data_IF_333525022001
#
_entry.id   IF_333525022001
#
_cell.length_a   1.000
_cell.length_b   1.000
_cell.length_c   1.000
_cell.angle_alpha   90.00
_cell.angle_beta   90.00
_cell.angle_gamma   90.00
#
_symmetry.space_group_name_H-M   'P 1'
#
loop_
_entity.id
_entity.type
_entity.pdbx_description
1 polymer ?
#
# COMPACT_ATOMS: atom_id res chain seq x y z
N UNK A 1 -6.55 0.20 25.56
CA UNK A 1 -6.85 -0.33 24.21
C UNK A 1 -5.35 -0.86 23.60
N UNK A 2 -5.76 -1.98 22.64
CA UNK A 2 -5.03 -2.59 21.91
C UNK A 2 -5.10 -2.01 20.49
N UNK A 3 -4.88 -0.44 19.98
CA UNK A 3 -4.76 0.30 18.66
C UNK A 3 -4.13 -0.60 17.80
N UNK A 4 -4.45 -1.38 16.71
CA UNK A 4 -3.63 -1.68 15.38
C UNK A 4 -3.30 -0.76 14.68
N UNK A 5 -2.26 -0.44 14.26
CA UNK A 5 -2.05 0.56 13.92
C UNK A 5 -1.80 0.10 12.21
N UNK A 6 -3.03 0.49 11.43
CA UNK A 6 -3.32 0.40 9.81
C UNK A 6 -1.97 0.04 9.13
N UNK A 7 -0.62 0.98 9.05
CA UNK A 7 0.17 0.83 8.35
C UNK A 7 1.10 -0.32 8.94
N UNK A 8 1.54 -1.58 9.93
CA UNK A 8 2.09 -2.26 10.15
C UNK A 8 1.14 -3.61 9.69
N UNK A 9 -0.60 -3.52 8.81
CA UNK A 9 -0.76 -4.44 8.63
C UNK A 9 -0.88 -4.16 6.55
N UNK A 10 -0.70 -3.36 6.57
CA UNK A 10 -0.57 -2.79 4.82
C UNK A 10 0.61 -3.82 4.12
N UNK A 11 0.56 -4.24 3.10
CA UNK A 11 1.77 -5.14 2.27
C UNK A 11 1.78 -4.47 1.34
N UNK A 12 0.57 -4.12 0.32
CA UNK A 12 0.69 -3.59 -0.68
C UNK A 12 0.01 -1.90 -1.08
N UNK A 13 0.49 -1.41 -2.07
CA UNK A 13 -0.27 -0.25 -2.42
C UNK A 13 -0.40 -0.30 -4.06
N UNK A 14 -1.69 0.76 -4.04
CA UNK A 14 -2.11 0.67 -5.52
C UNK A 14 -2.71 1.62 -5.76
N UNK A 15 -3.16 2.29 -6.94
CA UNK A 15 -3.90 2.99 -7.78
C UNK A 15 -5.49 2.99 -7.79
N UNK A 16 -6.26 3.24 -7.74
CA UNK A 16 -7.83 3.54 -8.16
C UNK A 16 -7.67 2.57 -9.28
N UNK A 17 -7.05 3.19 -10.88
CA UNK A 17 -6.69 2.23 -12.05
C UNK A 17 -6.63 0.72 -11.60
N UNK A 18 -6.02 0.51 -10.63
CA UNK A 18 -5.52 -1.13 -10.82
C UNK A 18 -6.26 -1.78 -9.80
N UNK A 19 -7.21 -1.27 -8.99
CA UNK A 19 -7.93 -1.73 -8.02
C UNK A 19 -8.67 -2.74 -8.03
N UNK A 20 -9.92 -2.65 -9.29
CA UNK A 20 -10.86 -3.82 -10.04
C UNK A 20 -9.64 -4.87 -10.06
N UNK A 21 -8.91 -4.92 -11.12
CA UNK A 21 -7.82 -5.86 -11.84
C UNK A 21 -7.61 -6.59 -10.56
N UNK A 22 -6.90 -6.01 -10.04
CA UNK A 22 -6.41 -6.70 -8.41
C UNK A 22 -7.15 -7.61 -7.54
N UNK A 23 -8.73 -6.75 -7.39
CA UNK A 23 -10.02 -7.57 -6.93
C UNK A 23 -9.97 -8.43 -7.70
N UNK A 24 -10.11 -9.10 -8.66
CA UNK A 24 -9.91 -10.36 -9.93
C UNK A 24 -9.21 -10.96 -9.38
N UNK A 25 -8.12 -10.75 -9.23
CA UNK A 25 -6.60 -11.71 -9.08
C UNK A 25 -6.18 -11.51 -7.71
N UNK A 26 -7.15 -11.26 -6.51
CA UNK A 26 -7.23 -11.13 -4.86
C UNK A 26 -6.49 -13.01 -4.82
N UNK A 27 -6.74 -13.92 -5.43
CA UNK A 27 -6.13 -16.04 -4.80
C UNK A 27 -5.04 -15.75 -5.22
N UNK A 28 -4.33 -14.69 -6.49
CA UNK A 28 -2.75 -14.53 -6.84
C UNK A 28 -1.87 -13.77 -6.41
N UNK A 29 -2.11 -12.65 -5.64
CA UNK A 29 -1.79 -11.16 -5.18
C UNK A 29 -1.83 -11.69 -3.53
N UNK A 30 -2.48 -12.97 -3.10
CA UNK A 30 -2.02 -13.07 -1.46
C UNK A 30 -2.66 -12.02 -0.46
N UNK A 31 -2.47 -12.71 0.55
CA UNK A 31 -3.61 -12.10 1.87
C UNK A 31 -3.19 -11.22 2.60
N UNK A 32 -2.63 -9.95 1.93
CA UNK A 32 -2.36 -8.87 3.17
C UNK A 32 -3.17 -7.62 2.47
N UNK A 33 -3.23 -6.79 3.65
CA UNK A 33 -3.98 -5.69 3.21
C UNK A 33 -3.50 -4.57 2.22
N UNK A 34 -4.05 -3.91 1.41
CA UNK A 34 -3.88 -3.04 0.15
C UNK A 34 -4.26 -1.53 0.32
N UNK A 35 -3.33 -0.81 0.32
CA UNK A 35 -4.19 0.73 0.54
C UNK A 35 -4.28 1.08 -0.99
N UNK A 36 -5.41 1.92 -1.40
CA UNK A 36 -5.47 2.49 -2.45
C UNK A 36 -5.57 4.10 -2.53
N UNK A 37 -4.60 4.61 -3.16
CA UNK A 37 -4.66 5.67 -3.62
C UNK A 37 -5.18 6.59 -5.04
N UNK A 38 -6.44 7.06 -4.41
CA UNK A 38 -7.74 7.43 -5.83
C UNK A 38 -7.04 8.23 -6.33
N UNK A 39 -6.47 9.01 -6.17
CA UNK A 39 -5.61 10.08 -7.08
C UNK A 39 -4.27 10.19 -7.92
N UNK A 40 -4.04 8.27 -7.96
CA UNK A 40 -2.41 8.33 -8.64
C UNK A 40 -2.66 7.14 -9.69
N UNK A 41 -2.07 7.64 -10.05
CA UNK A 41 -2.00 6.16 -11.01
C UNK A 41 -0.41 5.46 -10.54
N UNK A 42 -1.05 4.39 -10.16
CA UNK A 42 0.24 2.96 -9.84
C UNK A 42 -0.39 1.77 -9.89
N UNK A 43 0.58 0.70 -10.77
CA UNK A 43 0.57 -0.64 -10.69
C UNK A 43 0.04 -1.17 -8.75
N UNK A 44 -0.45 -2.27 -8.62
CA UNK A 44 -0.36 -2.90 -7.75
C UNK A 44 1.65 -3.08 -6.93
N UNK A 45 1.87 -2.49 -6.19
CA UNK A 45 3.52 -2.92 -6.22
C UNK A 45 3.00 -3.39 -4.25
N UNK A 46 4.29 -4.13 -3.79
CA UNK A 46 4.82 -4.46 -2.59
C UNK A 46 5.80 -3.45 -1.72
N UNK A 47 5.45 -2.84 -0.53
CA UNK A 47 6.09 -1.80 0.29
C UNK A 47 7.37 -2.47 0.45
N UNK A 48 7.52 -4.00 0.01
CA UNK A 48 9.02 -4.26 0.38
C UNK A 48 9.80 -3.98 -0.72
N UNK A 49 9.03 -3.68 -1.85
CA UNK A 49 10.01 -3.11 -3.17
C UNK A 49 10.31 -1.65 -3.23
N UNK A 50 9.87 -1.05 -2.81
CA UNK A 50 10.09 0.37 -2.76
C UNK A 50 11.61 0.58 -2.26
N UNK A 51 12.34 1.28 -3.12
CA UNK A 51 13.80 1.41 -3.05
C UNK A 51 14.00 3.01 -3.22
N UNK A 52 13.07 4.21 -3.41
CA UNK A 52 12.65 5.38 -3.30
C UNK A 52 12.92 5.73 -2.49
N UNK A 53 13.92 6.87 -2.21
CA UNK A 53 14.61 7.04 -0.67
C UNK A 53 13.87 8.49 0.30
N UNK A 54 13.29 9.10 -0.76
CA UNK A 54 12.00 10.07 -1.07
C UNK A 54 10.84 9.27 -0.25
N UNK A 55 10.37 8.38 -0.93
CA UNK A 55 8.84 8.05 -0.46
C UNK A 55 9.34 6.71 1.00
N UNK A 56 10.56 6.21 1.18
CA UNK A 56 11.09 5.89 2.57
C UNK A 56 11.41 6.77 3.56
N UNK A 57 11.17 8.40 3.32
CA UNK A 57 11.50 9.20 4.14
C UNK A 57 10.39 9.58 4.73
N UNK A 58 9.25 9.62 3.55
CA UNK A 58 7.66 9.88 3.77
C UNK A 58 7.15 8.59 4.41
N UNK A 59 7.59 7.68 4.19
CA UNK A 59 6.60 6.27 5.08
C UNK A 59 7.13 6.36 6.59
N UNK A 60 8.53 6.31 6.53
CA UNK A 60 8.70 6.48 7.95
C UNK A 60 8.16 7.59 8.36
N UNK A 61 8.14 8.86 8.19
CA UNK A 61 7.17 9.94 9.14
C UNK A 61 6.18 9.55 9.29
N UNK A 62 5.76 8.94 8.60
CA UNK A 62 4.16 8.88 8.43
C UNK A 62 3.85 7.31 9.19
N UNK A 63 4.20 6.52 9.57
CA UNK A 63 4.24 5.52 10.68
C UNK A 63 4.26 3.83 9.38
N UNK A 64 4.33 4.36 8.12
CA UNK A 64 4.36 3.72 6.90
C UNK A 64 2.83 3.84 5.73
N UNK A 65 2.75 5.12 6.36
CA UNK A 65 1.50 5.29 4.96
C UNK A 65 2.06 6.69 4.41
N UNK A 66 2.57 6.20 3.13
CA UNK A 66 2.54 8.26 2.26
C UNK A 66 1.58 9.10 2.21
N UNK A 67 0.19 8.55 2.83
CA UNK A 67 -0.56 9.74 3.07
C UNK A 67 -1.45 9.63 4.27
N UNK A 68 -0.79 10.69 4.77
CA UNK A 68 -1.08 10.79 6.08
C UNK A 68 -1.61 12.16 6.90
#
# INVERSE_FOLDING_TARGET
>A
EKKVQAAKVVTHILGLNAAGETTLELPAVGGGKKLVYTGKYLPLMSLTQIQDQALAAILARHQGIWSG
#
